data_IF_257787921218
#
_entry.id   IF_257787921218
#
_cell.length_a   1.000
_cell.length_b   1.000
_cell.length_c   1.000
_cell.angle_alpha   90.00
_cell.angle_beta   90.00
_cell.angle_gamma   90.00
#
_symmetry.space_group_name_H-M   'P 1'
#
loop_
_entity.id
_entity.type
_entity.pdbx_description
1 polymer ?
#
# COMPACT_ATOMS: atom_id res chain seq x y z
N UNK A 1 2.56 -9.92 2.60
CA UNK A 1 1.84 -9.07 3.20
C UNK A 1 0.67 -8.08 2.42
N UNK A 2 0.70 -6.97 2.68
CA UNK A 2 -0.14 -6.07 2.05
C UNK A 2 -1.15 -6.65 0.84
N UNK A 3 -0.13 -6.56 -0.36
CA UNK A 3 -0.92 -7.90 -1.42
C UNK A 3 -2.07 -8.65 -0.91
N UNK A 4 -1.42 -9.36 -0.20
CA UNK A 4 -2.55 -10.68 0.15
C UNK A 4 -3.79 -9.95 1.13
N UNK A 5 -3.09 -9.03 1.78
CA UNK A 5 -4.62 -8.45 2.76
C UNK A 5 -5.40 -7.52 1.87
N UNK A 6 -4.68 -7.30 0.74
CA UNK A 6 -5.90 -6.74 -0.43
C UNK A 6 -6.97 -7.83 -0.82
N UNK A 7 -6.22 -8.59 -1.62
CA UNK A 7 -6.49 -10.02 -2.20
C UNK A 7 -7.57 -10.31 -1.00
N UNK A 8 -7.55 -10.89 0.62
CA UNK A 8 -8.12 -11.38 1.10
C UNK A 8 -9.42 -10.77 1.32
N UNK A 9 -9.29 -9.44 1.42
CA UNK A 9 -10.56 -8.31 1.81
C UNK A 9 -11.49 -7.85 0.19
N UNK A 10 -10.75 -7.85 -0.92
CA UNK A 10 -11.23 -7.19 -2.12
C UNK A 10 -11.56 -8.17 -3.02
N UNK A 11 -10.72 -9.60 -3.21
CA UNK A 11 -11.11 -10.36 -3.93
C UNK A 11 -9.74 -10.57 -4.82
N UNK A 12 -9.52 -11.62 -5.40
CA UNK A 12 -8.87 -11.86 -7.40
C UNK A 12 -9.40 -10.54 -8.10
N UNK A 13 -10.61 -10.13 -8.52
CA UNK A 13 -11.24 -9.51 -8.85
C UNK A 13 -10.52 -8.43 -8.02
N UNK A 14 -10.74 -7.42 -7.58
CA UNK A 14 -10.84 -6.70 -6.80
C UNK A 14 -9.40 -6.36 -6.69
N UNK A 15 -8.50 -7.07 -6.64
CA UNK A 15 -6.70 -6.81 -6.43
C UNK A 15 -6.69 -6.44 -8.14
N UNK A 16 -6.88 -7.66 -8.82
CA UNK A 16 -6.53 -6.75 -10.32
C UNK A 16 -6.78 -5.88 -10.67
N UNK A 17 -8.49 -5.43 -10.57
CA UNK A 17 -9.02 -3.93 -11.02
C UNK A 17 -8.22 -2.58 -10.37
N UNK A 18 -7.60 -3.15 -9.22
CA UNK A 18 -7.03 -2.26 -8.74
C UNK A 18 -5.45 -1.67 -9.14
N UNK A 19 -4.76 -2.61 -10.31
CA UNK A 19 -3.74 -2.65 -10.51
C UNK A 19 -2.25 -2.40 -9.54
N UNK A 20 -2.80 -3.12 -8.05
CA UNK A 20 -1.94 -2.60 -6.95
C UNK A 20 -0.72 -3.37 -7.12
N UNK A 21 0.76 -2.90 -7.36
CA UNK A 21 1.62 -2.87 -7.02
C UNK A 21 2.99 -2.38 -6.02
N UNK A 22 3.66 -3.44 -5.08
CA UNK A 22 5.00 -2.73 -4.66
C UNK A 22 5.80 -2.21 -5.47
N UNK A 23 6.26 -1.47 -4.70
CA UNK A 23 7.48 -0.69 -6.00
C UNK A 23 8.94 -0.91 -4.99
N UNK A 24 10.10 -1.08 -5.92
CA UNK A 24 11.85 -1.28 -4.92
C UNK A 24 11.54 0.06 -3.83
N UNK A 25 10.93 0.89 -4.17
CA UNK A 25 11.01 1.93 -3.08
C UNK A 25 10.94 1.56 -1.48
N UNK A 26 11.81 0.91 -0.58
CA UNK A 26 11.98 0.47 0.81
C UNK A 26 13.23 1.26 1.13
N UNK A 27 12.53 1.92 2.23
CA UNK A 27 14.19 2.77 3.18
C UNK A 27 13.26 3.27 4.31
N UNK A 28 13.89 2.97 5.45
CA UNK A 28 13.34 3.55 6.92
C UNK A 28 11.71 3.12 7.42
N UNK A 29 11.34 1.73 7.21
CA UNK A 29 10.25 1.22 6.98
C UNK A 29 8.81 1.86 6.75
N UNK A 30 9.59 2.65 5.18
CA UNK A 30 8.50 3.34 4.06
C UNK A 30 8.79 2.31 2.83
N UNK A 31 7.33 2.19 2.01
CA UNK A 31 7.28 1.96 1.18
C UNK A 31 6.72 2.59 0.00
N UNK A 32 7.03 2.38 -1.21
CA UNK A 32 5.76 2.84 -2.18
C UNK A 32 4.40 1.68 -2.71
N UNK A 33 3.61 2.07 -2.57
CA UNK A 33 2.93 1.19 -3.36
C UNK A 33 2.09 2.10 -4.51
N UNK A 34 1.74 1.45 -5.50
CA UNK A 34 1.18 1.81 -6.61
C UNK A 34 0.12 1.48 -6.71
N UNK A 35 -1.17 2.25 -7.02
CA UNK A 35 -2.83 1.83 -7.32
C UNK A 35 -3.69 2.57 -8.34
N UNK A 36 -4.04 1.92 -8.80
CA UNK A 36 -5.73 2.88 -9.78
C UNK A 36 -5.96 4.42 -8.69
N UNK A 37 -6.04 5.31 -8.90
CA UNK A 37 -6.78 5.94 -8.28
C UNK A 37 -7.82 6.03 -7.75
N UNK A 38 -8.87 5.30 -8.07
CA UNK A 38 -10.02 5.01 -7.94
C UNK A 38 -10.22 4.20 -6.76
N UNK A 39 -9.14 3.42 -6.78
CA UNK A 39 -8.83 1.58 -5.47
C UNK A 39 -7.95 2.64 -4.21
N UNK A 40 -7.90 3.80 -4.25
CA UNK A 40 -7.06 4.67 -3.51
C UNK A 40 -7.55 4.41 -2.22
N UNK A 41 -8.61 4.95 -2.16
CA UNK A 41 -9.04 4.46 -0.47
C UNK A 41 -9.54 3.16 0.04
N UNK A 42 -10.07 2.16 -0.89
CA UNK A 42 -9.56 0.75 -0.69
C UNK A 42 -8.56 -0.19 0.20
N UNK A 43 -7.30 0.48 -0.76
CA UNK A 43 -6.05 0.46 -0.05
C UNK A 43 -5.83 0.77 1.23
N UNK A 44 -6.31 2.17 1.20
CA UNK A 44 -6.44 2.64 2.54
C UNK A 44 -7.28 2.14 3.66
N UNK A 45 -7.98 1.49 3.46
CA UNK A 45 -9.34 0.92 4.03
C UNK A 45 -8.90 -0.73 4.70
N UNK A 46 -8.06 -1.01 3.90
CA UNK A 46 -7.54 -2.87 3.82
C UNK A 46 -6.03 -2.31 4.85
N UNK A 47 -5.20 -1.38 4.92
CA UNK A 47 -3.93 -1.40 5.52
C UNK A 47 -4.40 -1.68 7.44
N UNK A 48 -5.04 -0.81 8.36
CA UNK A 48 -5.50 -1.08 9.39
C UNK A 48 -5.73 -2.51 9.84
N UNK A 49 -6.46 -3.48 9.01
CA UNK A 49 -6.41 -5.30 9.36
C UNK A 49 -5.28 -5.54 9.32
N UNK A 50 -3.98 -5.01 8.69
CA UNK A 50 -3.03 -5.95 8.83
C UNK A 50 -2.38 -5.91 10.20
N UNK A 51 -2.88 -6.80 11.10
CA UNK A 51 -2.06 -6.67 12.69
C UNK A 51 -0.82 -7.62 12.84
N UNK A 52 -0.46 -8.58 11.95
CA UNK A 52 0.84 -9.25 12.36
C UNK A 52 1.58 -9.47 10.83
N UNK A 53 2.95 -9.09 10.89
CA UNK A 53 3.57 -9.57 9.68
C UNK A 53 4.69 -10.40 10.22
N UNK A 54 4.67 -11.39 10.05
CA UNK A 54 5.85 -12.19 10.32
C UNK A 54 6.05 -12.37 12.02
N UNK A 55 5.22 -12.19 12.52
CA UNK A 55 4.48 -12.72 14.08
C UNK A 55 5.06 -11.35 14.86
N UNK A 56 4.85 -10.39 14.16
CA UNK A 56 5.60 -8.80 14.67
C UNK A 56 3.90 -8.65 14.71
N UNK A 57 3.70 -7.38 16.02
CA UNK A 57 2.68 -6.70 15.86
C UNK A 57 2.78 -5.34 15.19
N UNK A 58 2.23 -5.05 14.23
CA UNK A 58 1.96 -3.81 12.73
C UNK A 58 1.33 -3.08 12.98
N UNK A 59 1.64 -1.64 12.88
CA UNK A 59 0.83 -0.62 12.24
C UNK A 59 0.83 -0.04 11.11
N UNK A 60 0.04 -0.55 9.96
CA UNK A 60 -0.10 0.19 8.55
C UNK A 60 -0.31 1.21 8.60
N UNK A 61 0.42 2.46 8.52
CA UNK A 61 -0.55 3.33 7.79
C UNK A 61 0.47 4.20 6.52
N UNK A 62 -1.54 4.77 5.77
CA UNK A 62 -0.44 5.61 4.75
C UNK A 62 -0.12 6.87 5.25
N UNK A 63 1.34 7.17 4.88
CA UNK A 63 1.98 8.68 5.11
C UNK A 63 1.23 9.75 3.98
N UNK A 64 0.64 9.43 2.88
CA UNK A 64 0.35 10.13 1.63
C UNK A 64 0.24 9.26 0.52
N UNK A 65 -0.05 10.66 -0.61
CA UNK A 65 -0.92 10.17 -1.65
C UNK A 65 -0.43 10.86 -2.90
N UNK A 66 0.26 10.58 -3.92
CA UNK A 66 0.53 11.50 -5.50
C UNK A 66 0.57 11.00 -6.52
N UNK A 67 0.00 11.55 -7.46
CA UNK A 67 0.07 10.98 -8.65
C UNK A 67 1.37 10.93 -9.47
N UNK A 68 2.55 11.28 -8.92
CA UNK A 68 3.82 10.99 -9.41
C UNK A 68 4.81 10.37 -8.49
N UNK A 69 5.61 9.51 -8.90
CA UNK A 69 7.22 8.50 -8.11
C UNK A 69 8.03 10.00 -7.51
N UNK A 70 8.28 11.42 -8.90
CA UNK A 70 9.27 11.98 -8.17
C UNK A 70 8.57 12.80 -7.55
N UNK A 71 7.68 13.54 -6.66
CA UNK A 71 6.71 14.06 -6.08
C UNK A 71 6.61 13.01 -4.60
N UNK A 72 6.63 12.47 -4.98
CA UNK A 72 6.53 11.10 -3.83
C UNK A 72 8.03 10.71 -3.12
N UNK A 73 8.69 10.51 -3.70
CA UNK A 73 10.16 10.41 -3.48
C UNK A 73 10.52 11.79 -2.48
N UNK A 74 10.58 12.64 -3.06
CA UNK A 74 10.88 14.15 -2.58
C UNK A 74 10.27 14.69 -1.34
N UNK A 75 8.87 14.19 -1.00
CA UNK A 75 8.06 14.28 0.17
C UNK A 75 8.45 13.72 0.84
N UNK A 76 8.57 12.04 0.77
CA UNK A 76 8.27 11.34 1.81
C UNK A 76 9.45 10.30 2.07
N UNK A 77 10.40 10.27 1.56
CA UNK A 77 11.87 9.69 1.13
C UNK A 77 12.86 10.27 1.45
N UNK A 78 12.68 11.93 1.56
CA UNK A 78 14.04 12.82 1.17
C UNK A 78 13.31 13.11 2.39
#
# INVERSE_FOLDING_TARGET
AIIDNYKKYFGIFGMEKSNLAALEDWKNQRGIIKVNNKFTNDLKASLPLIKTIDNQNVIVRCIGVSGTLNKTRRKYFE
#
